data_IF_099719781909
#
_entry.id   IF_099719781909
#
_cell.length_a   1.000
_cell.length_b   1.000
_cell.length_c   1.000
_cell.angle_alpha   90.00
_cell.angle_beta   90.00
_cell.angle_gamma   90.00
#
_symmetry.space_group_name_H-M   'P 1'
#
loop_
_entity.id
_entity.type
_entity.pdbx_description
1 polymer ?
#
# COMPACT_ATOMS: atom_id res chain seq x y z
N UNK A 1 -27.40 15.17 -4.02
CA UNK A 1 -26.43 13.94 -4.43
C UNK A 1 -27.96 12.78 -4.17
N UNK A 2 -27.25 11.79 -5.09
CA UNK A 2 -28.39 10.53 -4.97
C UNK A 2 -27.72 9.79 -4.22
N UNK A 3 -28.94 9.15 -3.25
CA UNK A 3 -28.69 8.31 -2.04
C UNK A 3 -28.01 6.44 -2.53
N UNK A 4 -26.94 6.54 -2.33
CA UNK A 4 -26.33 5.71 -2.74
C UNK A 4 -26.91 4.17 -1.97
N UNK A 5 -27.08 3.28 -2.93
CA UNK A 5 -28.07 1.95 -2.24
C UNK A 5 -27.20 1.18 -1.70
N UNK A 6 -27.18 0.54 -0.55
CA UNK A 6 -26.44 -0.47 -0.36
C UNK A 6 -26.39 -1.63 -1.04
N UNK A 7 -27.23 -1.98 -1.66
CA UNK A 7 -27.48 -2.56 -2.85
C UNK A 7 -26.53 -2.76 -4.13
N UNK A 8 -25.81 -1.45 -4.68
CA UNK A 8 -24.58 -1.32 -5.39
C UNK A 8 -23.20 -1.72 -4.80
N UNK A 9 -23.03 -1.31 -3.25
CA UNK A 9 -21.76 -1.70 -2.78
C UNK A 9 -21.92 -3.55 -2.36
N UNK A 10 -22.57 -4.13 -2.16
CA UNK A 10 -23.12 -5.97 -2.69
C UNK A 10 -22.88 -6.45 -3.57
N UNK A 11 -23.41 -5.33 -5.18
CA UNK A 11 -23.09 -6.29 -6.23
C UNK A 11 -21.55 -5.90 -6.40
N UNK A 12 -20.94 -5.01 -6.16
CA UNK A 12 -19.24 -5.65 -6.38
C UNK A 12 -18.36 -6.55 -5.51
N UNK A 13 -19.13 -6.81 -4.07
CA UNK A 13 -18.54 -7.79 -3.39
C UNK A 13 -19.01 -8.97 -4.36
N UNK A 14 -20.32 -9.36 -4.55
CA UNK A 14 -20.57 -10.75 -5.33
C UNK A 14 -20.37 -10.67 -6.62
N UNK A 15 -19.83 -9.71 -7.33
CA UNK A 15 -19.20 -9.48 -8.67
C UNK A 15 -17.88 -10.54 -8.19
N UNK A 16 -16.97 -9.52 -6.88
CA UNK A 16 -15.34 -10.09 -7.06
C UNK A 16 -15.29 -11.14 -6.58
N UNK A 17 -16.12 -12.21 -5.49
CA UNK A 17 -16.75 -13.19 -5.33
C UNK A 17 -16.75 -14.48 -6.61
N UNK A 18 -17.47 -13.97 -7.73
CA UNK A 18 -17.69 -14.72 -8.51
C UNK A 18 -16.67 -14.94 -9.35
N UNK A 19 -15.85 -13.58 -9.85
CA UNK A 19 -14.84 -13.65 -10.54
C UNK A 19 -13.18 -14.44 -9.70
N UNK A 20 -13.47 -14.65 -7.97
CA UNK A 20 -12.34 -15.76 -7.79
C UNK A 20 -12.99 -16.73 -7.66
N UNK A 21 -14.32 -17.32 -7.86
CA UNK A 21 -14.82 -18.17 -7.96
C UNK A 21 -14.45 -19.23 -9.38
N UNK A 22 -14.71 -18.42 -10.07
CA UNK A 22 -14.23 -18.94 -11.77
C UNK A 22 -13.17 -19.03 -11.72
N UNK A 23 -11.89 -18.54 -10.80
CA UNK A 23 -10.44 -18.74 -11.18
C UNK A 23 -9.65 -18.84 -10.28
N UNK A 24 -9.93 -20.32 -9.56
CA UNK A 24 -9.64 -20.75 -8.57
C UNK A 24 -7.87 -20.91 -8.59
N UNK A 25 -7.17 -20.70 -9.26
CA UNK A 25 -5.52 -20.19 -9.29
C UNK A 25 -5.26 -20.04 -7.94
N UNK A 26 -5.91 -18.63 -7.87
CA UNK A 26 -5.15 -17.63 -7.17
C UNK A 26 -5.04 -18.60 -5.48
N UNK A 27 -5.58 -19.22 -5.24
CA UNK A 27 -5.42 -20.12 -3.87
C UNK A 27 -4.31 -20.59 -3.82
N UNK A 28 -3.88 -21.39 -5.29
CA UNK A 28 -2.33 -21.90 -4.70
C UNK A 28 -1.45 -20.84 -4.81
N UNK A 29 -1.45 -20.11 -5.32
CA UNK A 29 -0.47 -18.84 -5.91
C UNK A 29 -0.16 -18.31 -4.93
N UNK A 30 -1.10 -17.80 -3.99
CA UNK A 30 -0.86 -16.96 -2.92
C UNK A 30 -0.80 -18.18 -1.60
N UNK A 31 -1.20 -19.11 -1.77
CA UNK A 31 -0.40 -20.17 -0.77
C UNK A 31 1.42 -19.83 -0.80
N UNK A 32 1.67 -20.32 -1.98
CA UNK A 32 2.50 -20.47 -2.32
C UNK A 32 3.66 -18.96 -2.34
N UNK A 33 3.14 -18.10 -2.57
CA UNK A 33 3.41 -16.85 -1.95
C UNK A 33 3.99 -16.55 -0.31
N UNK A 34 2.78 -16.68 0.36
CA UNK A 34 3.10 -16.84 1.98
C UNK A 34 3.80 -17.69 2.56
N UNK A 35 4.01 -19.09 2.00
CA UNK A 35 5.32 -19.82 2.38
C UNK A 35 6.48 -19.07 1.89
N UNK A 36 6.65 -18.99 1.00
CA UNK A 36 8.26 -18.42 0.29
C UNK A 36 8.51 -16.84 0.91
N UNK A 37 7.56 -16.25 1.83
CA UNK A 37 7.73 -15.14 1.72
C UNK A 37 8.31 -15.25 3.43
N UNK A 38 7.34 -16.50 3.91
CA UNK A 38 7.54 -16.90 5.28
C UNK A 38 8.74 -17.28 5.66
N UNK A 39 9.57 -18.06 4.88
CA UNK A 39 10.46 -18.77 4.48
C UNK A 39 11.82 -17.52 4.63
N UNK A 40 11.88 -16.50 4.06
CA UNK A 40 12.74 -15.46 4.12
C UNK A 40 12.90 -14.67 4.97
N UNK A 41 11.29 -14.91 5.95
CA UNK A 41 10.98 -13.65 6.96
C UNK A 41 12.22 -13.12 7.43
N UNK A 42 12.48 -14.03 8.37
CA UNK A 42 14.37 -13.99 9.17
C UNK A 42 15.47 -13.25 8.56
N UNK A 43 15.55 -13.88 7.53
CA UNK A 43 16.58 -13.34 6.34
C UNK A 43 15.84 -11.93 6.00
N UNK A 44 14.92 -11.24 5.68
CA UNK A 44 14.30 -9.66 4.77
C UNK A 44 14.79 -8.90 5.92
N UNK A 45 14.52 -9.49 7.29
CA UNK A 45 14.83 -8.83 8.95
C UNK A 45 15.94 -8.17 9.34
N UNK A 46 16.48 -9.70 8.99
CA UNK A 46 18.35 -9.10 9.59
C UNK A 46 18.99 -8.35 7.95
N UNK A 47 18.31 -8.45 6.70
CA UNK A 47 19.21 -7.51 5.92
C UNK A 47 18.52 -6.04 5.64
N UNK A 48 17.23 -5.70 6.46
CA UNK A 48 16.41 -4.64 6.65
C UNK A 48 16.92 -3.98 7.83
N UNK A 49 17.81 -4.47 9.33
CA UNK A 49 18.22 -4.04 9.71
C UNK A 49 19.60 -3.65 10.19
N UNK A 50 20.57 -4.17 8.70
CA UNK A 50 21.54 -3.82 8.74
C UNK A 50 21.84 -2.88 8.15
N UNK A 51 21.30 -2.33 7.19
CA UNK A 51 21.50 -0.71 6.59
C UNK A 51 20.29 0.51 7.34
N UNK A 52 21.28 1.44 7.46
CA UNK A 52 20.01 2.35 7.45
C UNK A 52 19.03 2.94 6.27
N UNK A 53 18.14 3.47 6.37
CA UNK A 53 17.13 4.07 5.74
C UNK A 53 17.60 5.74 5.82
N UNK A 54 18.59 6.59 4.44
CA UNK A 54 18.24 7.79 4.84
C UNK A 54 17.00 8.87 4.55
N UNK A 55 16.15 9.53 4.68
CA UNK A 55 15.76 10.54 4.44
C UNK A 55 15.94 10.95 3.58
N UNK A 56 15.20 11.46 2.41
CA UNK A 56 14.05 11.04 2.23
C UNK A 56 13.83 10.01 1.40
N UNK A 57 14.64 9.21 1.31
CA UNK A 57 14.55 8.04 0.60
C UNK A 57 13.65 6.61 1.32
N UNK A 58 13.14 6.11 0.55
CA UNK A 58 12.09 5.37 1.40
C UNK A 58 12.00 3.54 0.73
N UNK A 59 12.79 2.59 1.57
CA UNK A 59 12.69 1.54 1.42
C UNK A 59 11.28 0.65 0.98
N UNK A 60 11.36 -0.12 0.11
CA UNK A 60 9.76 -1.36 -0.46
C UNK A 60 10.28 -2.07 -0.79
N UNK A 61 9.24 -2.68 -0.88
CA UNK A 61 9.96 -4.77 -0.83
C UNK A 61 8.57 -5.16 -1.69
N UNK A 62 9.04 -5.32 -2.97
CA UNK A 62 7.69 -6.21 -3.79
C UNK A 62 7.93 -7.51 -4.07
N UNK A 63 6.90 -8.17 -3.86
CA UNK A 63 6.20 -9.50 -3.70
C UNK A 63 7.44 -10.65 -4.30
N UNK A 64 7.98 -10.40 -5.55
CA UNK A 64 8.64 -11.41 -6.57
C UNK A 64 10.60 -10.64 -5.56
N UNK A 65 10.70 -10.01 -5.13
CA UNK A 65 11.78 -9.63 -3.85
C UNK A 65 11.80 -10.33 -3.07
N UNK A 66 10.49 -10.63 -2.02
CA UNK A 66 10.47 -11.50 -0.83
C UNK A 66 10.46 -12.81 -0.68
N UNK A 67 9.83 -13.03 -2.47
CA UNK A 67 9.60 -14.82 -2.68
C UNK A 67 10.88 -15.35 -2.80
N UNK A 68 12.00 -14.73 -3.78
CA UNK A 68 13.32 -15.25 -3.87
C UNK A 68 14.44 -14.61 -2.97
N UNK A 69 13.80 -14.20 -2.14
CA UNK A 69 14.94 -13.61 -0.95
C UNK A 69 15.70 -14.70 0.48
N UNK A 70 16.62 -15.24 -0.79
CA UNK A 70 17.37 -16.40 -0.04
C UNK A 70 18.51 -16.17 0.58
N UNK A 71 19.74 -15.58 -0.60
CA UNK A 71 20.77 -15.42 -0.01
C UNK A 71 21.33 -13.76 -0.59
N UNK A 72 20.34 -13.43 -1.38
CA UNK A 72 20.20 -11.94 -1.56
C UNK A 72 18.86 -11.49 -1.82
N UNK A 73 18.10 -10.37 -1.14
CA UNK A 73 17.42 -9.34 -1.36
C UNK A 73 17.25 -8.07 -2.04
N UNK A 74 16.40 -7.68 -2.72
CA UNK A 74 16.49 -6.17 -3.26
C UNK A 74 15.61 -5.68 -2.88
N UNK A 75 15.62 -4.50 -2.47
CA UNK A 75 14.77 -3.36 -2.31
C UNK A 75 14.68 -2.55 -3.15
N UNK A 76 13.54 -2.09 -3.24
CA UNK A 76 13.16 -0.85 -4.27
C UNK A 76 13.84 0.58 -3.21
N UNK A 77 14.08 1.34 -3.85
CA UNK A 77 14.46 2.87 -3.25
C UNK A 77 13.69 3.69 -3.79
N UNK A 78 13.12 4.73 -3.29
CA UNK A 78 11.86 5.26 -3.69
C UNK A 78 12.15 6.64 -3.23
N UNK A 79 12.01 7.63 -3.85
CA UNK A 79 11.87 9.47 -3.55
C UNK A 79 10.31 9.88 -3.94
N UNK A 80 9.60 10.38 -2.88
CA UNK A 80 8.40 11.05 -3.37
C UNK A 80 7.63 9.71 -3.98
N UNK A 81 7.63 8.65 -4.01
CA UNK A 81 6.96 7.41 -4.14
C UNK A 81 7.42 7.12 -5.30
N UNK A 82 8.02 7.21 -6.15
CA UNK A 82 9.00 6.97 -7.59
C UNK A 82 10.37 5.92 -6.97
N UNK A 83 10.59 4.87 -8.11
CA UNK A 83 11.80 4.28 -7.59
C UNK A 83 12.62 4.85 -8.40
N UNK A 84 13.80 4.84 -7.90
CA UNK A 84 15.51 5.37 -8.19
C UNK A 84 16.05 4.92 -8.08
N UNK A 85 16.28 3.60 -7.44
CA UNK A 85 17.47 2.87 -7.28
C UNK A 85 16.89 1.28 -6.54
N UNK A 86 17.78 0.50 -6.78
CA UNK A 86 17.61 -0.55 -6.23
C UNK A 86 19.17 -0.78 -5.14
N UNK A 87 18.04 -1.22 -3.96
CA UNK A 87 19.10 -1.80 -3.12
C UNK A 87 19.41 -3.11 -2.74
N UNK A 88 20.50 -3.76 -3.25
CA UNK A 88 20.60 -5.39 -2.98
C UNK A 88 21.14 -5.69 -1.60
N UNK A 89 20.56 -6.19 -0.85
CA UNK A 89 21.67 -6.44 0.43
C UNK A 89 21.38 -7.98 0.93
N UNK A 90 22.80 -8.35 1.53
CA UNK A 90 22.76 -9.62 1.74
C UNK A 90 23.62 -9.71 3.29
N UNK A 91 23.84 -10.81 4.05
CA UNK A 91 24.21 -10.83 5.27
C UNK A 91 25.39 -10.22 5.79
N UNK A 92 26.70 -9.91 4.48
CA UNK A 92 27.63 -9.68 4.80
C UNK A 92 28.20 -8.07 4.77
N UNK A 93 26.76 -7.94 4.93
CA UNK A 93 26.84 -6.21 4.96
C UNK A 93 26.66 -5.72 3.73
N UNK A 94 27.36 -6.34 2.68
CA UNK A 94 27.98 -5.29 1.48
C UNK A 94 27.09 -5.34 0.52
N UNK A 95 26.05 -4.24 1.18
CA UNK A 95 24.91 -3.84 0.51
C UNK A 95 25.36 -3.00 -1.01
N UNK A 96 24.76 -3.13 -1.99
CA UNK A 96 25.09 -2.01 -3.18
C UNK A 96 23.37 -1.66 -3.72
N UNK A 97 23.81 -0.38 -3.75
CA UNK A 97 22.83 0.33 -4.97
C UNK A 97 23.69 0.23 -6.37
N UNK A 98 22.24 0.10 -7.39
CA UNK A 98 21.90 0.43 -8.38
C UNK A 98 21.22 1.22 -8.89
N UNK A 99 21.20 2.03 -9.71
CA UNK A 99 20.07 2.81 -11.03
C UNK A 99 19.82 2.41 -12.18
N UNK A 100 20.13 0.89 -12.38
CA UNK A 100 20.12 0.31 -13.76
C UNK A 100 18.53 0.62 -13.89
N UNK A 101 17.94 0.80 -14.96
CA UNK A 101 16.90 0.65 -15.45
C UNK A 101 16.13 1.92 -15.00
N UNK A 102 16.64 3.02 -14.21
CA UNK A 102 15.96 4.30 -13.56
C UNK A 102 16.49 5.64 -14.16
N UNK A 103 17.75 5.63 -14.95
CA UNK A 103 18.70 6.48 -15.04
C UNK A 103 17.80 7.67 -15.86
N UNK A 104 17.20 7.11 -17.02
CA UNK A 104 16.20 8.13 -17.64
C UNK A 104 15.22 8.99 -17.11
N UNK A 105 14.56 7.90 -16.45
CA UNK A 105 13.56 8.41 -15.42
C UNK A 105 14.36 9.31 -14.14
N UNK A 106 15.01 8.77 -13.61
CA UNK A 106 15.65 9.97 -12.89
C UNK A 106 16.37 10.82 -13.19
N UNK A 107 16.75 11.58 -14.42
CA UNK A 107 17.14 12.30 -14.74
C UNK A 107 15.72 13.25 -15.25
N UNK A 108 14.86 12.72 -15.79
CA UNK A 108 13.57 13.55 -16.60
C UNK A 108 12.74 13.74 -15.61
N UNK A 109 12.23 12.95 -14.13
CA UNK A 109 11.65 13.35 -13.03
C UNK A 109 12.10 14.61 -12.01
N UNK A 110 13.59 13.75 -11.67
CA UNK A 110 14.43 14.71 -10.94
C UNK A 110 15.44 15.91 -11.02
N UNK A 111 16.25 15.33 -12.12
CA UNK A 111 17.19 16.23 -12.98
C UNK A 111 18.57 15.09 -12.33
N UNK A 112 18.90 14.02 -11.87
CA UNK A 112 19.29 12.99 -11.29
C UNK A 112 20.19 12.51 -12.24
N UNK A 113 21.46 13.04 -13.07
CA UNK A 113 22.32 12.15 -13.80
C UNK A 113 23.41 11.60 -12.88
N UNK A 114 23.29 10.77 -11.67
CA UNK A 114 24.36 9.93 -10.94
C UNK A 114 23.94 8.51 -11.66
N UNK A 115 24.77 8.27 -12.67
CA UNK A 115 24.63 6.64 -12.72
C UNK A 115 25.72 5.44 -11.45
N UNK A 116 24.91 4.66 -11.33
CA UNK A 116 25.49 3.71 -10.53
C UNK A 116 25.42 2.45 -10.84
N UNK A 117 26.45 1.74 -10.82
CA UNK A 117 26.39 -0.05 -11.41
C UNK A 117 26.74 -0.58 -10.04
N UNK A 118 25.69 -1.10 -8.56
CA UNK A 118 26.66 -2.28 -8.42
C UNK A 118 27.24 -0.99 -7.17
N UNK A 119 27.31 0.15 -6.79
CA UNK A 119 27.68 0.95 -5.72
C UNK A 119 27.58 0.78 -4.37
N UNK A 120 28.86 0.49 -3.33
CA UNK A 120 29.24 0.39 -2.26
C UNK A 120 27.66 1.28 -1.40
N UNK A 121 26.65 0.95 -0.75
CA UNK A 121 25.57 1.95 0.16
C UNK A 121 26.30 2.52 0.60
N UNK A 122 27.59 2.50 1.54
CA UNK A 122 28.24 3.12 2.44
C UNK A 122 29.25 4.13 1.99
N UNK A 123 29.35 4.25 0.47
CA UNK A 123 30.60 4.49 -0.42
C UNK A 123 30.18 5.64 -0.73
N UNK A 124 31.12 6.94 -1.30
CA UNK A 124 31.08 7.90 -1.58
C UNK A 124 30.28 8.34 -2.68
N UNK A 125 29.86 6.93 -3.64
CA UNK A 125 28.74 7.69 -4.74
C UNK A 125 27.59 7.45 -4.73
N UNK A 126 27.26 6.13 -3.72
CA UNK A 126 26.39 6.14 -3.03
C UNK A 126 26.07 7.77 -2.20
N UNK A 127 26.97 7.88 -1.50
CA UNK A 127 27.00 9.19 -0.50
C UNK A 127 26.05 10.78 -1.41
N UNK A 128 26.79 10.72 -2.89
CA UNK A 128 26.33 11.64 -3.15
C UNK A 128 25.02 11.63 -4.42
N UNK A 129 24.70 10.28 -4.88
CA UNK A 129 23.33 10.10 -4.70
C UNK A 129 22.18 10.32 -3.69
N UNK A 130 22.73 9.57 -2.29
CA UNK A 130 21.49 10.46 -1.33
C UNK A 130 21.86 11.60 -1.25
N UNK A 131 22.93 12.31 -1.50
CA UNK A 131 23.43 14.07 -1.07
C UNK A 131 22.42 14.89 -2.35
N UNK A 132 22.17 14.33 -3.16
CA UNK A 132 21.36 14.70 -4.23
C UNK A 132 19.86 14.72 -3.90
N UNK A 133 19.15 13.68 -3.26
CA UNK A 133 17.68 13.66 -3.30
C UNK A 133 17.73 14.06 -1.96
N UNK A 134 18.19 14.54 -0.90
CA UNK A 134 18.21 15.16 0.67
C UNK A 134 18.17 16.33 0.65
N UNK A 135 19.04 17.27 -0.84
CA UNK A 135 18.71 18.59 -1.15
C UNK A 135 18.22 19.19 -1.83
N UNK A 136 17.48 18.13 -2.86
CA UNK A 136 16.83 18.61 -4.00
C UNK A 136 15.74 19.35 -3.37
N UNK A 137 15.24 20.44 -4.02
CA UNK A 137 13.89 21.22 -3.48
C UNK A 137 12.63 21.03 -4.63
N UNK A 138 11.84 21.42 -4.60
CA UNK A 138 10.49 21.68 -5.21
C UNK A 138 10.17 20.17 -5.74
N UNK A 139 8.93 20.72 -6.33
CA UNK A 139 8.12 19.40 -6.56
C UNK A 139 9.19 18.41 -8.00
N UNK A 140 8.58 17.38 -8.26
CA UNK A 140 8.91 16.40 -9.76
C UNK A 140 8.61 17.32 -10.75
N UNK A 141 10.26 17.28 -11.90
CA UNK A 141 9.72 17.77 -13.02
C UNK A 141 8.57 17.51 -13.96
N UNK A 142 7.88 18.77 -14.00
CA UNK A 142 6.77 18.11 -14.79
C UNK A 142 7.15 17.84 -16.32
N UNK A 143 6.52 16.46 -16.48
CA UNK A 143 6.22 16.09 -18.20
C UNK A 143 4.77 15.57 -17.14
N UNK A 144 3.70 15.89 -18.45
CA UNK A 144 2.05 15.31 -18.33
C UNK A 144 1.67 13.78 -17.34
N UNK A 145 2.20 13.20 -16.63
CA UNK A 145 1.76 11.84 -15.86
C UNK A 145 1.77 12.51 -14.57
N UNK A 146 0.24 12.44 -14.48
CA UNK A 146 -0.55 12.27 -13.71
C UNK A 146 -0.47 11.31 -12.35
N UNK A 147 -0.32 10.08 -13.02
CA UNK A 147 -0.26 8.88 -11.99
C UNK A 147 0.83 9.03 -10.84
N UNK A 148 1.92 10.42 -11.18
CA UNK A 148 2.52 9.94 -10.47
C UNK A 148 2.77 10.68 -9.08
N UNK A 149 1.51 11.30 -9.10
CA UNK A 149 1.29 12.38 -7.90
C UNK A 149 0.57 11.55 -6.50
N UNK A 150 -0.64 10.05 -7.40
CA UNK A 150 -0.90 9.06 -6.39
C UNK A 150 0.41 8.54 -5.48
N UNK A 151 1.16 7.82 -6.18
CA UNK A 151 2.28 7.34 -5.53
C UNK A 151 3.27 8.40 -4.67
N UNK A 152 3.26 9.51 -4.83
CA UNK A 152 3.67 10.34 -3.73
C UNK A 152 2.80 10.66 -2.63
N UNK A 153 1.22 11.00 -3.00
CA UNK A 153 0.66 11.04 -1.91
C UNK A 153 0.60 9.52 -1.15
N UNK A 154 0.27 8.22 -1.53
CA UNK A 154 0.50 6.82 -1.31
C UNK A 154 2.14 7.43 -0.47
N UNK A 155 3.40 7.43 -0.31
CA UNK A 155 3.90 7.78 0.19
C UNK A 155 4.19 8.77 1.64
N UNK A 156 3.59 9.58 1.63
CA UNK A 156 3.32 10.89 2.21
C UNK A 156 2.34 10.04 3.05
N UNK A 157 1.16 9.81 3.03
CA UNK A 157 0.06 8.84 3.70
C UNK A 157 1.31 7.87 4.66
N UNK A 158 1.61 6.92 3.96
CA UNK A 158 2.49 5.78 4.53
C UNK A 158 3.50 5.95 5.35
N UNK A 159 3.87 7.12 5.37
CA UNK A 159 4.98 8.15 6.17
C UNK A 159 4.08 8.55 7.39
N UNK A 160 3.16 9.22 7.24
CA UNK A 160 2.58 9.80 8.42
C UNK A 160 1.63 8.81 9.13
N UNK A 161 1.75 7.23 8.86
CA UNK A 161 1.45 6.24 9.26
C UNK A 161 2.58 5.60 10.29
N UNK A 162 3.50 5.97 9.77
CA UNK A 162 4.93 5.50 10.45
C UNK A 162 5.25 6.10 11.56
N UNK A 163 4.86 7.33 12.32
CA UNK A 163 4.66 8.35 12.83
C UNK A 163 3.87 7.79 14.28
N UNK A 164 5.04 7.87 15.59
CA UNK A 164 4.27 7.90 16.85
C UNK A 164 3.89 8.82 17.37
N UNK A 165 4.68 10.51 17.31
CA UNK A 165 4.27 11.21 18.09
C UNK A 165 3.30 12.52 16.74
N UNK A 166 3.01 13.06 17.56
CA UNK A 166 2.43 14.27 16.66
C UNK A 166 1.59 13.38 15.04
N UNK A 167 1.09 12.56 15.33
CA UNK A 167 0.05 11.67 14.36
C UNK A 167 -0.99 11.90 14.22
N UNK A 168 -1.40 12.87 12.88
CA UNK A 168 -2.49 12.83 12.58
C UNK A 168 -3.54 12.12 12.56
N UNK A 169 -3.36 10.96 12.17
CA UNK A 169 -4.39 9.54 12.50
C UNK A 169 -3.79 8.47 13.20
N UNK A 170 -4.63 8.81 14.34
CA UNK A 170 -4.07 7.96 15.74
C UNK A 170 -4.34 6.48 15.34
N UNK A 171 -3.61 5.40 15.96
CA UNK A 171 -3.91 3.87 16.22
C UNK A 171 -4.09 3.45 14.74
N UNK A 172 -3.94 3.92 13.63
CA UNK A 172 -3.40 3.17 12.34
C UNK A 172 -2.07 3.09 12.06
N UNK A 173 -1.34 2.09 11.68
CA UNK A 173 -0.20 1.53 11.31
C UNK A 173 -0.19 0.93 9.85
N UNK A 174 0.70 0.91 8.81
CA UNK A 174 0.84 -0.10 7.86
C UNK A 174 1.25 -1.37 7.96
N UNK A 175 0.17 -2.37 7.15
CA UNK A 175 1.23 -3.32 7.10
C UNK A 175 2.32 -3.65 6.66
N UNK A 176 3.20 -3.94 6.88
CA UNK A 176 5.15 -4.30 6.60
C UNK A 176 5.20 -5.65 6.34
N UNK A 177 6.06 -6.51 5.60
CA UNK A 177 6.34 -7.45 5.51
C UNK A 177 7.90 -7.29 5.81
N UNK A 178 8.79 -7.83 6.92
CA UNK A 178 10.11 -7.67 7.46
C UNK A 178 10.28 -6.02 7.94
N UNK A 179 9.17 -5.65 8.56
CA UNK A 179 9.82 -4.14 8.88
C UNK A 179 9.92 -3.21 7.32
N UNK A 180 9.27 -3.67 6.35
CA UNK A 180 9.45 -2.92 5.02
C UNK A 180 8.28 -2.66 4.13
N UNK A 181 7.55 -1.73 3.99
CA UNK A 181 6.65 -1.32 3.07
C UNK A 181 6.47 -1.89 1.94
N UNK A 182 5.11 -2.52 1.92
CA UNK A 182 4.65 -3.99 1.09
C UNK A 182 3.99 -3.50 0.50
N UNK A 183 3.60 -3.11 -0.80
CA UNK A 183 2.21 -3.00 -1.73
C UNK A 183 1.74 -4.57 -1.89
N UNK A 184 0.34 -4.72 -1.20
CA UNK A 184 -0.24 -6.03 -1.48
C UNK A 184 -0.68 -6.18 -2.73
N UNK A 185 0.01 -7.12 -3.36
CA UNK A 185 -0.71 -7.46 -5.02
C UNK A 185 -2.17 -7.88 -4.93
N UNK A 186 -2.43 -8.05 -5.95
CA UNK A 186 -4.19 -8.77 -5.70
C UNK A 186 -4.48 -9.48 -7.26
N UNK A 187 -4.74 -10.55 -7.34
CA UNK A 187 -5.44 -10.60 -8.91
C UNK A 187 -6.97 -10.11 -9.61
N UNK A 188 -7.11 -9.27 -8.80
CA UNK A 188 -8.47 -8.51 -9.09
C UNK A 188 -7.57 -7.04 -10.17
N UNK A 189 -8.36 -6.59 -11.31
CA UNK A 189 -8.36 -5.08 -11.68
C UNK A 189 -9.66 -4.19 -11.10
N UNK A 190 -9.54 -3.21 -10.38
CA UNK A 190 -10.35 -2.61 -10.11
C UNK A 190 -10.57 -0.97 -10.59
N UNK A 191 -9.69 -0.65 -11.50
CA UNK A 191 -9.12 0.74 -11.67
C UNK A 191 -10.09 1.41 -13.02
N UNK A 192 -10.32 0.07 -13.88
CA UNK A 192 -11.32 0.27 -15.17
C UNK A 192 -12.63 0.61 -14.51
N UNK A 193 -13.40 1.71 -14.06
CA UNK A 193 -14.58 1.82 -13.27
C UNK A 193 -15.79 1.47 -13.87
N UNK A 194 -15.66 0.53 -15.20
CA UNK A 194 -16.77 -0.26 -16.11
C UNK A 194 -16.82 -1.55 -15.56
N UNK A 195 -16.02 -2.36 -14.66
CA UNK A 195 -15.87 -3.71 -14.71
C UNK A 195 -14.85 -4.30 -13.56
N UNK A 196 -15.21 -5.17 -12.97
CA UNK A 196 -13.84 -5.60 -11.83
C UNK A 196 -13.59 -6.85 -12.49
N UNK A 197 -12.31 -6.92 -12.78
CA UNK A 197 -11.69 -8.02 -13.64
C UNK A 197 -10.47 -9.12 -12.99
N UNK A 198 -11.05 -10.17 -13.32
CA UNK A 198 -9.54 -11.34 -12.97
C UNK A 198 -8.09 -10.57 -14.15
N UNK A 199 -7.28 -10.76 -13.43
CA UNK A 199 -6.64 -10.17 -14.18
C UNK A 199 -4.81 -11.31 -13.67
N UNK A 200 -4.95 -12.21 -13.29
CA UNK A 200 -3.81 -13.30 -12.52
C UNK A 200 -2.63 -12.79 -11.99
N UNK A 201 -1.29 -12.81 -12.84
CA UNK A 201 -0.37 -12.03 -12.08
C UNK A 201 -0.27 -10.59 -12.56
N UNK A 202 -1.26 -10.39 -13.59
CA UNK A 202 -1.02 -8.72 -13.88
C UNK A 202 -2.19 -7.85 -13.43
N UNK A 203 -2.89 -8.40 -12.09
CA UNK A 203 -4.07 -7.64 -11.00
C UNK A 203 -3.43 -6.41 -10.52
N UNK A 204 -4.33 -5.63 -10.13
CA UNK A 204 -4.19 -4.77 -9.33
C UNK A 204 -3.02 -4.78 -7.85
N UNK A 205 -2.70 -4.04 -7.36
CA UNK A 205 -2.21 -3.51 -6.11
C UNK A 205 -2.92 -2.86 -5.06
N UNK A 206 -3.46 -2.71 -3.75
CA UNK A 206 -3.66 -2.52 -2.96
C UNK A 206 -2.49 -1.38 -2.26
N UNK A 207 -3.29 0.04 -2.74
CA UNK A 207 -2.52 1.32 -2.66
C UNK A 207 -1.84 1.30 -1.13
N UNK A 208 -2.38 1.20 0.11
CA UNK A 208 -2.24 0.89 1.45
C UNK A 208 -3.32 -0.08 1.90
N UNK A 209 -2.52 -1.59 2.44
CA UNK A 209 -3.15 -2.20 3.62
C UNK A 209 -2.35 -1.73 4.96
N UNK A 210 -3.72 -1.43 5.95
CA UNK A 210 -3.31 -0.50 7.40
C UNK A 210 -3.73 -2.22 8.20
N UNK A 211 -3.64 -1.77 9.34
CA UNK A 211 -4.28 -2.24 10.70
C UNK A 211 -4.45 -1.07 11.41
N UNK A 212 -5.81 -0.85 11.96
CA UNK A 212 -6.69 0.20 12.69
C UNK A 212 -7.02 -0.32 14.19
N UNK A 213 -6.90 0.85 15.04
CA UNK A 213 -7.48 0.22 16.69
C UNK A 213 -6.60 0.23 17.71
N UNK A 214 -7.40 -0.16 18.73
CA UNK A 214 -6.23 0.40 19.89
C UNK A 214 -5.68 -1.01 20.43
N UNK A 215 -5.42 -2.17 19.22
CA UNK A 215 -4.56 -3.07 19.41
C UNK A 215 -5.41 -4.68 20.07
N UNK A 216 -4.90 -5.52 19.73
CA UNK A 216 -5.22 -7.10 20.40
C UNK A 216 -6.43 -7.32 19.41
N UNK A 217 -7.76 -7.46 20.54
CA UNK A 217 -9.32 -7.78 19.43
C UNK A 217 -9.55 -6.71 18.91
N UNK A 218 -9.26 -5.79 19.32
CA UNK A 218 -9.66 -4.36 18.79
C UNK A 218 -8.85 -3.77 17.11
N UNK A 219 -7.79 -4.80 16.44
CA UNK A 219 -7.46 -4.52 15.41
C UNK A 219 -8.33 -4.83 14.34
N UNK A 220 -8.44 -4.05 13.44
CA UNK A 220 -8.93 -4.25 12.04
C UNK A 220 -8.10 -4.38 11.21
N UNK A 221 -8.29 -5.11 9.90
CA UNK A 221 -7.35 -4.53 8.72
C UNK A 221 -8.11 -3.56 8.06
N UNK A 222 -7.53 -2.14 7.29
CA UNK A 222 -8.13 -2.10 6.51
C UNK A 222 -7.60 -1.54 5.16
N UNK A 223 -8.24 -1.68 3.91
CA UNK A 223 -8.03 -1.48 2.84
C UNK A 223 -8.40 -0.16 2.57
N UNK A 224 -7.40 0.57 2.03
CA UNK A 224 -7.21 2.12 1.57
C UNK A 224 -7.35 2.37 -0.09
N UNK A 225 -7.91 2.61 -0.39
CA UNK A 225 -8.25 2.82 -1.91
C UNK A 225 -7.54 4.63 -2.08
N UNK A 226 -6.51 5.26 -2.77
CA UNK A 226 -5.72 6.87 -2.79
C UNK A 226 -6.33 6.93 -3.98
N UNK A 227 -6.62 8.22 -4.25
CA UNK A 227 -7.26 9.51 -5.10
C UNK A 227 -6.21 10.26 -5.10
N UNK A 228 -5.50 10.57 -6.06
CA UNK A 228 -4.73 12.12 -6.24
C UNK A 228 -5.99 13.68 -6.47
N UNK A 229 -6.95 13.20 -6.65
CA UNK A 229 -7.79 14.53 -7.08
C UNK A 229 -9.18 14.01 -6.81
N UNK A 230 -10.02 15.08 -6.27
CA UNK A 230 -11.75 14.58 -5.59
C UNK A 230 -12.47 15.48 -6.80
N UNK A 231 -12.79 15.09 -8.11
CA UNK A 231 -13.05 15.36 -8.80
C UNK A 231 -15.00 14.63 -9.55
N UNK A 232 -15.54 15.12 -10.22
CA UNK A 232 -16.59 14.40 -10.58
C UNK A 232 -16.21 13.68 -11.33
N UNK A 233 -15.36 13.67 -12.24
CA UNK A 233 -15.09 12.63 -13.23
C UNK A 233 -14.44 10.94 -12.42
N UNK A 234 -14.00 11.38 -11.07
CA UNK A 234 -13.53 9.86 -10.77
C UNK A 234 -13.90 10.82 -9.01
N UNK A 235 -15.39 10.37 -8.74
CA UNK A 235 -15.81 10.56 -7.46
C UNK A 235 -15.51 9.69 -6.12
N UNK A 236 -15.43 9.93 -4.96
CA UNK A 236 -15.47 8.50 -3.83
C UNK A 236 -16.09 7.66 -4.16
N UNK A 237 -17.38 7.99 -4.45
CA UNK A 237 -17.93 6.65 -4.49
C UNK A 237 -17.33 4.96 -5.64
N UNK A 238 -16.55 5.75 -6.51
CA UNK A 238 -15.73 4.74 -7.09
C UNK A 238 -14.41 4.27 -6.95
N UNK A 239 -14.06 4.99 -6.16
CA UNK A 239 -12.84 4.84 -4.91
C UNK A 239 -13.39 3.60 -3.99
N UNK A 240 -13.98 3.46 -3.32
CA UNK A 240 -14.80 3.02 -2.20
C UNK A 240 -15.04 1.13 -2.81
N UNK A 241 -15.63 1.58 -4.18
CA UNK A 241 -16.04 0.57 -4.80
C UNK A 241 -14.97 -0.28 -5.34
N UNK A 242 -13.04 -0.25 -4.95
CA UNK A 242 -12.68 -0.68 -5.74
C UNK A 242 -12.14 -0.91 -4.25
N UNK A 243 -11.84 -0.01 -3.11
CA UNK A 243 -11.63 -0.78 -1.84
C UNK A 243 -12.42 -1.79 -1.57
N UNK A 244 -13.27 -1.74 -1.51
CA UNK A 244 -14.32 -3.16 -1.33
C UNK A 244 -14.39 -4.46 -1.95
N UNK A 245 -13.54 -3.90 -3.21
CA UNK A 245 -13.02 -5.29 -4.49
C UNK A 245 -12.33 -5.59 -3.72
N UNK A 246 -11.36 -4.99 -2.97
CA UNK A 246 -9.88 -5.46 -2.81
C UNK A 246 -10.47 -5.75 -1.29
N UNK A 247 -10.80 -5.76 -0.24
CA UNK A 247 -11.55 -6.08 0.46
C UNK A 247 -12.20 -7.38 0.61
N UNK A 248 -12.45 -7.68 -0.31
CA UNK A 248 -13.75 -8.64 -0.54
C UNK A 248 -12.04 -9.74 -0.87
N UNK A 249 -11.82 -9.40 -1.77
CA UNK A 249 -10.19 -10.48 -2.09
C UNK A 249 -9.87 -10.57 -0.68
N UNK A 250 -9.23 -9.93 0.24
CA UNK A 250 -8.21 -10.07 1.51
C UNK A 250 -9.39 -10.61 2.05
N UNK A 251 -10.93 -10.45 2.49
CA UNK A 251 -11.25 -11.59 3.24
C UNK A 251 -11.51 -13.45 1.86
N UNK A 252 -11.62 -13.32 1.27
CA UNK A 252 -11.73 -14.65 0.31
C UNK A 252 -10.39 -15.65 0.57
N UNK A 253 -9.07 -14.49 0.88
CA UNK A 253 -7.20 -14.57 1.16
C UNK A 253 -7.59 -15.56 2.51
N UNK A 254 -8.07 -14.61 3.38
CA UNK A 254 -7.65 -15.28 5.06
C UNK A 254 -8.92 -16.23 5.30
N UNK A 255 -10.43 -15.84 4.29
CA UNK A 255 -10.74 -17.43 4.56
C UNK A 255 -10.21 -18.89 3.88
N UNK A 256 -8.79 -18.93 3.24
CA UNK A 256 -8.72 -19.67 2.61
C UNK A 256 -7.75 -20.56 3.03
N UNK A 257 -7.11 -21.66 2.69
CA UNK A 257 -5.80 -22.70 3.37
C UNK A 257 -4.92 -21.97 3.76
N UNK A 258 -4.41 -20.76 3.10
CA UNK A 258 -3.71 -20.11 2.98
C UNK A 258 -4.04 -18.45 4.11
N UNK A 259 -4.49 -18.63 4.85
CA UNK A 259 -5.04 -17.47 5.80
C UNK A 259 -4.12 -17.09 6.75
N UNK A 260 -4.40 -18.33 7.51
CA UNK A 260 -3.54 -18.09 8.43
C UNK A 260 -1.98 -17.87 8.64
N UNK A 261 -1.15 -17.79 7.67
CA UNK A 261 -0.33 -17.50 7.11
C UNK A 261 -0.42 -16.26 6.18
N UNK A 262 -1.35 -15.99 6.01
CA UNK A 262 -0.91 -14.29 5.29
C UNK A 262 -1.92 -13.24 6.54
N UNK A 263 -2.10 -13.92 7.47
CA UNK A 263 -2.48 -13.04 8.68
C UNK A 263 -1.68 -12.79 9.45
N UNK A 264 -0.55 -13.49 9.46
CA UNK A 264 0.57 -13.76 9.90
C UNK A 264 1.13 -12.73 9.51
N UNK A 265 1.61 -13.05 8.16
CA UNK A 265 2.42 -12.04 7.73
C UNK A 265 1.92 -10.73 7.62
N UNK A 266 0.71 -10.22 7.72
CA UNK A 266 0.21 -9.27 8.04
C UNK A 266 0.42 -8.45 9.67
N UNK A 267 0.62 -9.09 10.31
CA UNK A 267 1.47 -8.62 11.21
C UNK A 267 0.56 -8.99 12.60
N UNK A 268 -0.59 -9.92 12.67
CA UNK A 268 -1.36 -10.74 13.70
C UNK A 268 -0.60 -11.97 13.87
N UNK A 269 -0.79 -12.09 15.57
CA UNK A 269 -0.25 -13.49 16.08
C UNK A 269 -1.94 -14.43 16.59
N UNK A 270 -2.74 -13.93 17.16
CA UNK A 270 -3.72 -14.88 17.03
C UNK A 270 -4.29 -16.01 16.39
N UNK A 271 -5.53 -16.29 16.11
CA UNK A 271 -6.23 -16.91 14.95
C UNK A 271 -7.09 -15.61 14.26
N UNK A 272 -7.62 -15.90 13.25
CA UNK A 272 -8.41 -14.80 12.23
C UNK A 272 -9.68 -14.89 13.16
N UNK A 273 -10.10 -13.61 13.45
CA UNK A 273 -11.36 -13.13 13.98
C UNK A 273 -12.79 -14.46 13.25
N UNK A 274 -13.63 -14.83 14.37
CA UNK A 274 -15.14 -14.84 13.97
C UNK A 274 -16.16 -14.51 14.68
N UNK A 275 -16.63 -13.43 13.73
CA UNK A 275 -16.71 -13.07 12.32
C UNK A 275 -15.53 -11.94 12.39
N UNK A 276 -15.07 -12.05 11.00
CA UNK A 276 -13.74 -11.42 10.44
C UNK A 276 -14.82 -9.95 10.46
N UNK A 277 -14.31 -9.02 10.16
CA UNK A 277 -14.68 -7.41 10.08
C UNK A 277 -13.06 -6.67 9.95
N UNK A 278 -13.35 -6.39 8.05
CA UNK A 278 -12.42 -5.48 7.60
C UNK A 278 -13.15 -4.57 7.39
N UNK A 279 -12.21 -3.08 7.14
CA UNK A 279 -12.31 -2.10 6.77
C UNK A 279 -12.32 -1.47 5.42
N UNK A 280 -12.84 -1.03 4.59
CA UNK A 280 -12.63 -0.36 3.34
C UNK A 280 -12.42 1.18 3.44
N UNK A 281 -11.70 1.68 2.72
CA UNK A 281 -11.48 3.35 3.15
C UNK A 281 -11.80 4.26 1.70
N UNK A 282 -12.72 4.60 0.84
CA UNK A 282 -11.73 5.91 0.02
C UNK A 282 -10.83 6.77 0.64
N UNK A 283 -9.37 6.71 0.31
CA UNK A 283 -8.53 7.86 1.03
C UNK A 283 -8.25 9.00 -0.47
N UNK A 284 -8.74 10.41 -0.13
CA UNK A 284 -9.08 11.44 -1.15
C UNK A 284 -8.14 13.02 -0.53
N UNK A 285 -8.01 13.64 -1.52
CA UNK A 285 -8.09 15.20 -1.34
C UNK A 285 -9.18 15.78 -0.69
N UNK A 286 -9.49 16.25 -0.21
CA UNK A 286 -10.92 17.08 0.86
C UNK A 286 -11.45 18.36 -0.43
N UNK A 287 -12.20 18.27 -0.83
CA UNK A 287 -13.07 19.03 -2.14
C UNK A 287 -14.41 19.04 -1.87
N UNK A 288 -14.68 19.62 -2.97
CA UNK A 288 -15.71 20.00 -3.61
C UNK A 288 -16.85 18.49 -3.76
N UNK A 289 -16.44 17.46 -3.62
CA UNK A 289 -16.84 16.46 -4.02
C UNK A 289 -17.20 15.04 -3.21
N UNK A 290 -16.37 15.69 -1.70
CA UNK A 290 -16.72 15.00 -0.35
C UNK A 290 -18.05 14.18 -0.20
N UNK A 291 -18.29 13.18 -0.12
CA UNK A 291 -18.92 12.07 -0.13
C UNK A 291 -18.59 11.09 1.02
N UNK A 292 -19.59 11.63 1.94
CA UNK A 292 -20.10 11.23 3.56
C UNK A 292 -21.31 9.79 3.53
N UNK A 293 -21.84 9.74 2.10
CA UNK A 293 -23.37 8.74 2.28
C UNK A 293 -23.32 7.23 2.71
N UNK A 294 -22.34 7.37 2.36
CA UNK A 294 -21.39 5.47 2.54
C UNK A 294 -20.79 5.19 4.18
N UNK A 295 -20.67 6.60 5.04
CA UNK A 295 -20.04 6.52 6.47
C UNK A 295 -20.75 5.31 7.00
N UNK A 296 -19.69 4.48 8.09
CA UNK A 296 -20.01 3.08 8.47
C UNK A 296 -21.11 2.32 7.73
N UNK A 297 -21.70 2.42 6.41
CA UNK A 297 -22.40 1.05 6.14
C UNK A 297 -21.42 -0.07 6.36
N UNK A 298 -22.48 -0.75 6.89
CA UNK A 298 -21.43 -2.30 6.82
C UNK A 298 -22.14 -3.37 5.91
N UNK A 299 -21.58 -4.30 5.00
CA UNK A 299 -21.71 -5.08 3.85
C UNK A 299 -21.61 -6.52 4.26
N UNK A 300 -22.79 -6.94 4.69
CA UNK A 300 -22.47 -8.42 5.59
C UNK A 300 -22.53 -9.75 4.07
N UNK A 301 -21.16 -10.58 4.58
CA UNK A 301 -20.87 -11.27 3.80
C UNK A 301 -20.86 -12.73 4.56
N UNK A 302 -21.74 -13.78 4.30
CA UNK A 302 -21.83 -14.50 4.80
C UNK A 302 -21.65 -14.32 6.81
N UNK A 303 -21.11 -14.79 7.01
CA UNK A 303 -20.44 -14.40 8.65
C UNK A 303 -19.75 -13.18 9.17
N UNK A 304 -19.19 -12.77 7.95
CA UNK A 304 -18.17 -11.60 7.58
C UNK A 304 -18.58 -10.31 7.67
N UNK A 305 -18.14 -9.05 7.79
CA UNK A 305 -18.40 -8.06 7.31
C UNK A 305 -17.24 -7.05 6.92
N UNK A 306 -17.71 -6.19 6.15
CA UNK A 306 -16.59 -5.39 5.42
C UNK A 306 -17.07 -3.86 5.58
N UNK A 307 -16.74 -3.17 6.37
CA UNK A 307 -17.03 -1.50 7.10
C UNK A 307 -17.09 -0.48 6.55
N UNK A 308 -17.88 0.34 5.94
CA UNK A 308 -16.86 1.25 4.89
C UNK A 308 -16.71 2.60 5.97
N UNK A 309 -15.44 3.19 4.83
CA UNK A 309 -15.05 4.31 5.75
C UNK A 309 -14.38 5.41 4.61
N UNK A 310 -14.18 6.41 5.11
CA UNK A 310 -13.22 7.41 4.57
C UNK A 310 -12.34 8.27 5.35
N UNK A 311 -11.26 9.21 4.31
CA UNK A 311 -10.52 9.84 4.98
C UNK A 311 -10.33 10.99 3.41
N UNK A 312 -10.79 11.60 3.84
CA UNK A 312 -10.31 12.94 3.15
C UNK A 312 -9.49 13.98 3.94
N UNK A 313 -8.12 14.71 3.50
CA UNK A 313 -6.99 15.09 3.94
C UNK A 313 -6.51 16.40 2.94
N UNK A 314 -5.89 17.22 3.51
CA UNK A 314 -5.91 18.38 2.92
C UNK A 314 -4.26 18.28 2.87
N UNK A 315 -3.57 18.50 1.97
CA UNK A 315 -1.70 18.49 1.81
C UNK A 315 -1.67 20.25 1.56
N UNK A 316 -0.46 20.40 2.17
CA UNK A 316 0.15 21.58 2.87
C UNK A 316 1.99 21.13 3.12
N UNK A 317 2.63 22.02 2.28
CA UNK A 317 4.10 22.07 2.19
C UNK A 317 4.41 20.12 2.30
N UNK A 318 3.78 19.23 1.57
CA UNK A 318 4.46 17.64 1.71
C UNK A 318 4.13 17.09 3.14
N UNK A 319 3.12 17.74 3.50
CA UNK A 319 2.48 17.61 4.92
C UNK A 319 0.97 17.17 4.66
N UNK A 320 0.56 16.05 5.05
CA UNK A 320 -1.16 15.71 5.59
C UNK A 320 -1.76 16.41 6.70
N UNK A 321 -2.39 16.69 6.45
CA UNK A 321 -3.10 17.14 7.51
C UNK A 321 -4.82 16.60 7.62
N UNK A 322 -5.81 16.58 8.75
CA UNK A 322 -7.08 15.94 8.46
C UNK A 322 -7.86 17.25 9.54
N UNK A 323 -9.13 17.48 8.71
CA UNK A 323 -9.76 17.95 9.68
C UNK A 323 -10.89 17.36 10.50
N UNK A 324 -11.33 17.09 11.91
CA UNK A 324 -11.82 16.95 12.41
C UNK A 324 -13.35 16.65 11.25
N UNK A 325 -14.05 15.43 11.49
CA UNK A 325 -15.56 14.77 10.52
C UNK A 325 -14.73 14.58 9.17
N UNK A 326 -13.12 14.59 9.17
CA UNK A 326 -12.69 14.29 7.54
C UNK A 326 -12.53 13.01 7.54
N UNK A 327 -12.64 12.07 8.34
CA UNK A 327 -12.30 10.27 8.69
C UNK A 327 -13.43 9.95 9.75
N UNK A 328 -13.80 8.90 9.28
CA UNK A 328 -14.47 7.39 9.99
C UNK A 328 -13.06 7.14 10.75
N UNK A 329 -12.37 7.01 9.89
CA UNK A 329 -10.91 5.88 10.66
C UNK A 329 -10.67 6.71 11.83
N UNK A 330 -10.38 5.94 13.13
CA UNK A 330 -10.38 6.09 14.24
C UNK A 330 -10.10 7.80 14.83
N UNK A 331 -9.79 8.14 16.12
CA UNK A 331 -10.45 9.11 16.55
C UNK A 331 -9.08 10.44 16.33
N UNK A 332 -9.76 11.30 15.58
CA UNK A 332 -8.94 12.79 15.69
C UNK A 332 -9.55 13.39 16.35
N UNK A 333 -8.53 13.86 17.39
CA UNK A 333 -9.07 14.77 18.69
C UNK A 333 -8.88 16.20 17.90
#
# INVERSE_FOLDING_TARGET
MEEIRKSEFLSVVEETRLRLKDNSEWRARYASYAEKISDNLCFIKSVRSSFHEWSPLKVYLNVTSAKTAKNSVSFELRYMGQTVANLSGKTDKLHKLSTNNYETTNLRDFGCNIPLSGANWYGEDAAKFRGFFKNRKGNRNIGDHKKNEEHRLESLLLTEFSRIKNKTIRHIKSVTIGRVRFPMPTPISASNHKAIKYSGTNGGGIDILARTGTGGKATRLCILELKDENIKSEPPKEAIKQAIAYATFIRELLRSDAGAAWWKLFGSGGKIPEPLELYAACVMPSGLYNDYSFSNMDLDIERDIIKLHYLYFNEENNRITIKSGNTTLAVTE
#
